data_IF_224062893993
#
_entry.id   IF_224062893993
#
_cell.length_a   1.000
_cell.length_b   1.000
_cell.length_c   1.000
_cell.angle_alpha   90.00
_cell.angle_beta   90.00
_cell.angle_gamma   90.00
#
_symmetry.space_group_name_H-M   'P 1'
#
loop_
_entity.id
_entity.type
_entity.pdbx_description
1 polymer ?
#
# COMPACT_ATOMS: atom_id res chain seq x y z
N UNK A 1 -11.08 -34.83 3.63
CA UNK A 1 -10.87 -34.55 2.28
C UNK A 1 -10.34 -33.33 2.04
N UNK A 2 -8.93 -33.38 2.26
CA UNK A 2 -7.69 -32.04 1.85
C UNK A 2 -7.92 -31.88 0.32
N UNK A 3 -8.79 -30.26 -0.01
CA UNK A 3 -8.61 -29.86 -0.48
C UNK A 3 -7.40 -29.04 -1.55
N UNK A 4 -6.49 -30.05 -2.24
CA UNK A 4 -5.34 -29.80 -2.63
C UNK A 4 -6.20 -29.15 -4.44
N UNK A 5 -6.29 -27.73 -3.77
CA UNK A 5 -6.01 -26.22 -5.19
C UNK A 5 -4.45 -26.21 -5.14
N UNK A 6 -4.54 -26.24 -6.26
CA UNK A 6 -2.58 -25.62 -7.05
C UNK A 6 -2.89 -24.63 -6.98
N UNK A 7 -1.58 -24.13 -5.96
CA UNK A 7 -1.21 -23.08 -5.34
C UNK A 7 -0.88 -21.99 -6.31
N UNK A 8 -0.54 -22.42 -7.45
CA UNK A 8 -0.33 -21.72 -8.99
C UNK A 8 -1.73 -21.37 -9.82
N UNK A 9 -2.77 -22.02 -9.18
CA UNK A 9 -3.98 -21.25 -10.08
C UNK A 9 -4.74 -20.57 -8.87
N UNK A 10 -4.32 -20.43 -7.81
CA UNK A 10 -5.18 -19.76 -6.75
C UNK A 10 -4.38 -18.41 -6.57
N UNK A 11 -2.84 -18.35 -6.95
CA UNK A 11 -2.19 -16.92 -7.23
C UNK A 11 -2.55 -16.10 -8.70
N UNK A 12 -2.76 -17.12 -9.38
CA UNK A 12 -3.06 -16.60 -10.74
C UNK A 12 -4.41 -16.03 -10.70
N UNK A 13 -5.29 -16.67 -9.81
CA UNK A 13 -6.59 -16.19 -10.10
C UNK A 13 -6.90 -14.85 -8.95
N UNK A 14 -6.22 -14.76 -8.01
CA UNK A 14 -5.70 -13.88 -7.42
C UNK A 14 -5.64 -12.65 -7.45
N UNK A 15 -4.58 -12.69 -8.41
CA UNK A 15 -4.05 -11.35 -9.29
C UNK A 15 -4.89 -11.00 -10.22
N UNK A 16 -5.73 -12.16 -10.87
CA UNK A 16 -6.53 -11.84 -12.11
C UNK A 16 -7.71 -11.00 -11.05
N UNK A 17 -8.12 -10.92 -9.92
CA UNK A 17 -8.80 -10.16 -9.35
C UNK A 17 -8.72 -8.85 -8.87
N UNK A 18 -7.41 -8.69 -8.65
CA UNK A 18 -6.59 -7.47 -8.50
C UNK A 18 -6.47 -6.60 -9.71
N UNK A 19 -5.98 -7.28 -11.04
CA UNK A 19 -5.74 -6.46 -12.28
C UNK A 19 -7.52 -6.35 -12.42
N UNK A 20 -8.38 -7.07 -12.31
CA UNK A 20 -9.82 -6.70 -13.12
C UNK A 20 -9.95 -5.36 -11.93
N UNK A 21 -10.32 -5.32 -10.72
CA UNK A 21 -10.48 -3.94 -9.99
C UNK A 21 -9.81 -2.69 -10.49
N UNK A 22 -8.21 -3.08 -11.02
CA UNK A 22 -7.14 -2.05 -10.92
C UNK A 22 -7.39 -1.59 -12.60
N UNK A 23 -7.87 -2.22 -13.43
CA UNK A 23 -7.90 -2.24 -14.86
C UNK A 23 -9.67 -2.32 -15.70
N UNK A 24 -10.34 -3.13 -15.30
CA UNK A 24 -11.47 -3.09 -15.86
C UNK A 24 -12.93 -2.02 -15.30
N UNK A 25 -12.85 -2.12 -13.70
CA UNK A 25 -13.95 -1.46 -12.99
C UNK A 25 -13.65 0.02 -12.70
N UNK A 26 -14.76 0.65 -13.69
CA UNK A 26 -14.82 2.11 -13.40
C UNK A 26 -15.74 2.57 -13.17
N UNK A 27 -15.67 3.97 -11.79
CA UNK A 27 -13.82 4.32 -11.97
C UNK A 27 -13.06 3.60 -11.44
N UNK A 28 -11.32 3.30 -11.56
CA UNK A 28 -10.59 2.64 -11.19
C UNK A 28 -10.58 2.98 -9.75
N UNK A 29 -10.76 1.50 -8.94
CA UNK A 29 -11.32 1.36 -7.94
C UNK A 29 -10.75 0.30 -6.84
N UNK A 30 -9.78 0.39 -6.27
CA UNK A 30 -8.97 -0.61 -5.21
C UNK A 30 -9.74 -0.50 -3.79
N UNK A 31 -10.68 -1.87 -2.98
CA UNK A 31 -11.04 -1.88 -1.94
C UNK A 31 -10.21 -1.64 -0.42
N UNK A 32 -10.28 -1.26 0.17
CA UNK A 32 -9.56 -1.22 1.63
C UNK A 32 -8.53 -2.66 1.90
N UNK A 33 -9.20 -3.67 1.83
CA UNK A 33 -8.84 -5.18 1.62
C UNK A 33 -7.84 -5.78 0.44
N UNK A 34 -7.84 -4.89 -0.46
CA UNK A 34 -7.06 -5.26 -1.21
C UNK A 34 -5.84 -4.20 -1.63
N UNK A 35 -5.32 -3.84 -0.53
CA UNK A 35 -4.28 -2.93 -0.34
C UNK A 35 -3.39 -3.31 0.96
N UNK A 36 -1.95 -3.46 0.94
CA UNK A 36 -1.23 -3.89 1.49
C UNK A 36 -1.14 -3.45 2.71
N UNK A 37 -0.97 -3.91 4.49
CA UNK A 37 -1.12 -3.32 5.18
C UNK A 37 0.03 -1.80 5.51
N UNK A 38 1.18 -1.79 4.32
CA UNK A 38 1.96 -0.94 4.92
C UNK A 38 1.55 -0.12 3.81
N UNK A 39 1.03 -0.13 2.79
CA UNK A 39 -0.02 0.55 1.72
C UNK A 39 -1.16 1.58 2.75
N UNK A 40 -2.39 0.78 3.30
CA UNK A 40 -2.65 1.49 4.35
C UNK A 40 -2.44 2.35 5.61
N UNK A 41 -1.34 1.89 6.20
CA UNK A 41 -0.41 2.44 7.04
C UNK A 41 0.18 3.92 6.95
N UNK A 42 0.71 3.79 5.35
CA UNK A 42 1.09 4.69 5.10
C UNK A 42 0.21 5.91 4.40
N UNK A 43 -1.17 5.61 3.96
CA UNK A 43 -1.96 6.38 3.90
C UNK A 43 -2.67 7.22 5.34
N UNK A 44 -2.43 6.30 6.20
CA UNK A 44 -3.08 6.99 7.88
C UNK A 44 -2.07 7.98 7.98
N UNK A 45 -0.57 7.67 7.55
CA UNK A 45 0.58 8.57 7.88
C UNK A 45 0.83 10.11 7.33
N UNK A 46 0.29 9.77 5.88
CA UNK A 46 0.03 10.72 5.06
C UNK A 46 -1.02 11.97 5.14
N UNK A 47 -2.38 10.97 6.22
CA UNK A 47 -3.99 11.80 6.14
C UNK A 47 -4.48 11.64 4.71
N UNK A 48 -4.17 10.76 3.90
CA UNK A 48 -4.50 10.25 3.01
C UNK A 48 -5.96 9.66 2.88
N UNK A 49 -6.99 9.28 2.21
CA UNK A 49 -8.19 9.42 2.29
C UNK A 49 -8.42 7.36 2.27
N UNK A 50 -9.16 6.97 3.08
CA UNK A 50 -9.70 5.64 3.19
C UNK A 50 -9.62 5.06 2.27
N UNK A 51 -10.54 5.78 1.30
CA UNK A 51 -11.16 5.69 -0.46
C UNK A 51 -10.02 5.92 -1.67
N UNK A 52 -10.02 5.09 -2.37
CA UNK A 52 -8.82 5.80 -3.77
C UNK A 52 -9.14 6.80 -3.94
N UNK A 53 -9.22 8.27 -4.09
CA UNK A 53 -9.73 9.39 -4.95
C UNK A 53 -10.46 8.93 -6.44
N UNK A 54 -11.39 9.76 -7.17
CA UNK A 54 -11.96 9.20 -7.99
C UNK A 54 -10.77 9.47 -9.39
N UNK A 55 -10.80 8.58 -10.24
CA UNK A 55 -9.76 8.67 -11.05
C UNK A 55 -11.05 8.63 -12.96
N UNK A 56 -10.68 9.33 -13.69
CA UNK A 56 -11.46 9.17 -14.91
C UNK A 56 -10.55 8.95 -15.79
N UNK A 57 -11.18 7.99 -16.49
CA UNK A 57 -10.11 7.01 -17.65
C UNK A 57 -9.97 7.90 -19.26
N UNK A 58 -8.69 7.94 -20.03
CA UNK A 58 -8.45 8.58 -20.68
C UNK A 58 -9.32 9.35 -21.54
N UNK A 59 -10.31 8.66 -22.25
CA UNK A 59 -11.51 9.44 -22.16
C UNK A 59 -13.09 8.55 -22.24
N UNK A 60 -14.16 9.10 -21.66
CA UNK A 60 -15.66 8.65 -22.38
C UNK A 60 -15.92 8.83 -23.59
N UNK A 61 -14.76 8.82 -24.71
CA UNK A 61 -14.71 9.07 -26.30
C UNK A 61 -15.26 7.15 -26.58
N UNK A 62 -16.13 6.55 -25.63
CA UNK A 62 -16.66 5.81 -26.47
C UNK A 62 -17.94 5.64 -27.59
N UNK A 63 -18.06 6.98 -28.01
CA UNK A 63 -18.81 7.43 -28.79
C UNK A 63 -17.65 6.80 -30.15
N UNK A 64 -18.00 5.13 -30.46
CA UNK A 64 -18.36 5.09 -32.04
C UNK A 64 -17.05 5.03 -32.98
N UNK A 65 -16.81 3.76 -33.24
CA UNK A 65 -16.32 3.25 -34.61
C UNK A 65 -15.40 3.84 -34.92
N UNK A 66 -14.14 3.93 -34.68
CA UNK A 66 -13.10 4.10 -35.27
C UNK A 66 -12.10 5.55 -35.32
N UNK A 67 -11.02 5.00 -33.99
CA UNK A 67 -9.34 5.65 -34.30
C UNK A 67 -8.44 4.65 -34.17
N UNK A 68 -7.07 5.01 -35.40
CA UNK A 68 -6.43 4.74 -35.62
C UNK A 68 -5.29 5.09 -34.18
N UNK A 69 -4.73 4.50 -33.79
CA UNK A 69 -3.68 4.65 -32.43
C UNK A 69 -2.53 5.41 -32.85
N UNK A 70 -2.48 5.89 -33.84
CA UNK A 70 -1.30 7.35 -34.41
C UNK A 70 -1.70 8.26 -34.35
N UNK A 71 -3.00 9.00 -33.76
CA UNK A 71 -3.15 10.04 -34.05
C UNK A 71 -3.85 10.87 -32.37
N UNK A 72 -3.67 9.96 -31.09
CA UNK A 72 -3.08 10.50 -29.96
C UNK A 72 -2.20 11.68 -29.68
N UNK A 73 -2.65 12.50 -30.40
CA UNK A 73 -1.80 13.80 -29.90
C UNK A 73 -2.20 14.21 -28.33
N UNK A 74 -1.28 14.72 -27.72
CA UNK A 74 -0.90 14.83 -26.26
C UNK A 74 -1.62 16.06 -25.53
N UNK A 75 -2.33 16.89 -26.49
CA UNK A 75 -2.63 18.06 -26.31
C UNK A 75 -4.06 18.72 -25.77
N UNK A 76 -5.26 17.57 -26.10
CA UNK A 76 -6.37 17.31 -25.54
C UNK A 76 -7.27 16.77 -24.34
N UNK A 77 -6.44 16.51 -23.91
CA UNK A 77 -6.95 15.68 -22.57
C UNK A 77 -7.35 16.95 -21.68
N UNK A 78 -8.11 16.74 -20.95
CA UNK A 78 -8.80 17.98 -19.85
C UNK A 78 -7.42 17.71 -18.71
N UNK A 79 -6.96 18.75 -18.26
CA UNK A 79 -5.74 18.72 -17.11
C UNK A 79 -6.63 18.57 -15.90
N UNK A 80 -7.52 18.81 -15.79
CA UNK A 80 -8.68 18.04 -14.76
C UNK A 80 -8.71 16.67 -14.95
N UNK A 81 -8.77 15.92 -15.66
CA UNK A 81 -8.64 14.50 -15.65
C UNK A 81 -6.90 14.18 -15.69
N UNK A 82 -6.37 14.46 -16.13
CA UNK A 82 -4.71 14.44 -15.72
C UNK A 82 -4.41 14.43 -14.33
N UNK A 83 -4.83 15.48 -13.87
CA UNK A 83 -4.48 15.76 -12.21
C UNK A 83 -5.37 14.59 -11.29
N UNK A 84 -6.65 14.28 -11.57
CA UNK A 84 -7.66 13.11 -11.21
C UNK A 84 -6.69 11.68 -11.13
N UNK A 85 -6.06 11.25 -12.54
CA UNK A 85 -4.91 10.56 -12.96
C UNK A 85 -4.46 10.45 -12.15
N UNK A 86 -3.65 11.22 -12.11
CA UNK A 86 -2.39 11.74 -11.02
C UNK A 86 -2.13 11.59 -9.91
N UNK A 87 -3.47 11.82 -9.67
CA UNK A 87 -3.79 11.76 -7.64
C UNK A 87 -4.28 9.86 -7.21
N UNK A 88 -4.32 9.60 -8.21
CA UNK A 88 -4.83 8.13 -8.22
C UNK A 88 -3.99 7.16 -8.14
N UNK A 89 -2.93 7.42 -8.87
CA UNK A 89 -1.55 6.72 -8.93
C UNK A 89 -0.69 7.52 -7.86
N UNK A 90 -0.72 8.60 -7.62
CA UNK A 90 -0.08 8.86 -6.06
C UNK A 90 -0.64 8.24 -5.07
N UNK A 91 -1.74 7.97 -4.73
CA UNK A 91 -2.60 7.22 -3.83
C UNK A 91 -1.89 5.73 -3.76
N UNK A 92 -2.06 5.31 -4.71
CA UNK A 92 -1.50 3.60 -5.42
C UNK A 92 0.02 3.25 -4.69
N UNK A 93 0.97 5.01 -5.08
CA UNK A 93 2.44 4.91 -5.44
C UNK A 93 3.37 5.35 -4.61
N UNK A 94 4.54 4.74 -4.36
CA UNK A 94 5.30 5.35 -3.25
C UNK A 94 6.78 4.70 -4.08
N UNK A 95 8.19 5.53 -3.70
CA UNK A 95 9.57 5.32 -4.22
C UNK A 95 9.60 3.48 -3.99
N UNK A 96 9.79 2.72 -5.11
CA UNK A 96 9.98 1.42 -4.87
C UNK A 96 11.59 0.94 -4.78
N UNK A 97 11.83 1.30 -2.99
CA UNK A 97 13.03 1.37 -2.21
C UNK A 97 13.74 -0.22 -2.31
N UNK A 98 12.53 -1.23 -2.31
CA UNK A 98 13.04 -2.65 -2.07
C UNK A 98 13.91 -2.81 -3.43
N UNK A 99 13.47 -2.32 -4.39
CA UNK A 99 14.57 -1.79 -5.67
C UNK A 99 15.03 -1.35 -5.37
N UNK A 100 15.92 -0.66 -4.90
CA UNK A 100 17.02 0.49 -4.85
C UNK A 100 16.30 1.60 -5.94
N UNK A 101 14.88 1.89 -6.48
CA UNK A 101 14.03 3.22 -6.61
C UNK A 101 14.12 4.05 -5.94
N UNK A 102 14.72 5.09 -5.01
CA UNK A 102 14.21 6.19 -4.96
C UNK A 102 13.10 7.47 -5.20
N UNK A 103 13.35 8.10 -6.51
CA UNK A 103 12.60 8.16 -6.57
C UNK A 103 11.35 7.39 -7.38
N UNK A 104 9.96 8.33 -7.70
CA UNK A 104 8.86 7.35 -8.71
C UNK A 104 7.94 8.88 -9.25
N UNK A 105 8.06 8.29 -10.76
CA UNK A 105 7.73 9.29 -12.03
C UNK A 105 6.29 9.04 -11.68
N UNK A 106 5.37 9.95 -11.13
CA UNK A 106 4.23 9.45 -10.94
C UNK A 106 3.38 9.53 -12.81
N UNK A 107 3.79 10.98 -13.05
CA UNK A 107 3.09 11.30 -14.49
C UNK A 107 3.07 10.10 -15.31
N UNK A 108 4.46 9.29 -15.68
CA UNK A 108 4.78 8.23 -16.37
C UNK A 108 3.70 6.83 -15.77
N UNK A 109 3.89 7.24 -14.56
CA UNK A 109 3.13 5.80 -13.77
C UNK A 109 1.74 5.61 -14.32
N UNK A 110 0.98 6.81 -14.51
CA UNK A 110 -0.49 6.97 -14.55
C UNK A 110 -0.97 7.04 -15.94
N UNK A 111 0.42 7.21 -17.13
CA UNK A 111 -0.06 7.69 -18.07
C UNK A 111 0.39 5.82 -18.70
N UNK A 112 1.13 5.58 -17.79
CA UNK A 112 1.12 3.78 -18.25
C UNK A 112 0.06 3.29 -17.69
N UNK A 113 -0.77 3.55 -16.73
CA UNK A 113 -2.11 2.77 -16.23
C UNK A 113 -2.82 2.93 -17.07
N UNK A 114 -3.25 4.02 -17.45
CA UNK A 114 -4.52 4.42 -18.10
C UNK A 114 -4.73 4.49 -19.34
N UNK A 115 -3.43 4.06 -19.92
CA UNK A 115 -2.86 3.58 -21.61
C UNK A 115 -3.46 1.91 -21.38
N UNK A 116 -3.07 1.47 -20.36
CA UNK A 116 -3.09 -0.06 -19.97
C UNK A 116 -4.48 -0.21 -19.77
N UNK A 117 -5.29 0.48 -19.44
CA UNK A 117 -6.89 0.49 -18.70
C UNK A 117 -7.72 0.63 -20.49
N UNK A 118 -7.28 1.62 -20.73
CA UNK A 118 -7.73 1.89 -22.23
C UNK A 118 -7.89 0.36 -22.96
N UNK A 119 -6.66 -0.10 -23.23
CA UNK A 119 -6.12 -0.89 -24.49
C UNK A 119 -7.15 -2.14 -23.39
N UNK A 120 -6.95 -2.39 -21.92
CA UNK A 120 -7.76 -3.68 -21.37
C UNK A 120 -9.33 -3.65 -21.62
N UNK A 121 -9.85 -2.44 -21.65
CA UNK A 121 -11.04 -2.18 -22.08
C UNK A 121 -11.41 -2.18 -23.43
N UNK A 122 -10.67 -1.94 -24.53
CA UNK A 122 -11.05 -2.46 -25.68
C UNK A 122 -11.22 -3.58 -26.45
N UNK A 123 -10.22 -4.41 -25.71
CA UNK A 123 -10.03 -5.84 -25.50
C UNK A 123 -11.49 -6.15 -25.10
N UNK A 124 -11.92 -5.87 -23.87
CA UNK A 124 -12.89 -6.41 -23.21
C UNK A 124 -14.14 -6.26 -23.94
N UNK A 125 -14.20 -5.23 -24.67
CA UNK A 125 -15.65 -4.43 -25.14
C UNK A 125 -15.23 -5.09 -26.76
N UNK A 126 -14.54 -5.64 -27.56
CA UNK A 126 -14.58 -6.46 -28.98
C UNK A 126 -15.45 -7.60 -28.32
N UNK A 127 -14.72 -8.53 -27.17
CA UNK A 127 -14.81 -9.84 -26.94
C UNK A 127 -14.59 -11.13 -26.96
N UNK A 128 -13.82 -10.45 -28.13
CA UNK A 128 -12.92 -11.41 -29.10
C UNK A 128 -11.68 -12.46 -27.88
N UNK A 129 -11.04 -11.64 -27.23
CA UNK A 129 -10.15 -12.40 -26.58
C UNK A 129 -10.12 -11.49 -24.99
N UNK A 130 -9.43 -12.83 -24.21
CA UNK A 130 -9.71 -12.90 -22.97
C UNK A 130 -8.82 -10.77 -22.33
N UNK A 131 -9.85 -9.92 -21.82
CA UNK A 131 -8.98 -8.79 -21.62
C UNK A 131 -7.51 -8.32 -20.43
N UNK A 132 -7.69 -9.54 -19.65
CA UNK A 132 -7.00 -10.02 -18.65
C UNK A 132 -6.02 -11.35 -18.98
N UNK A 133 -5.03 -11.35 -20.28
CA UNK A 133 -4.53 -13.14 -19.75
C UNK A 133 -3.54 -12.80 -19.19
N UNK A 134 -3.60 -13.77 -18.03
CA UNK A 134 -2.52 -13.67 -16.92
C UNK A 134 -1.48 -13.91 -17.47
N UNK A 135 -1.49 -14.91 -18.75
CA UNK A 135 -0.22 -15.16 -19.49
C UNK A 135 1.24 -13.88 -19.40
N UNK A 136 0.25 -13.05 -20.06
CA UNK A 136 1.58 -12.05 -20.36
C UNK A 136 1.94 -11.26 -19.24
N UNK A 137 1.79 -11.10 -18.45
CA UNK A 137 2.29 -11.04 -16.90
C UNK A 137 3.03 -11.63 -16.34
N UNK A 138 4.53 -11.26 -16.17
CA UNK A 138 5.43 -12.23 -14.90
C UNK A 138 5.52 -11.69 -13.82
N UNK A 139 5.26 -12.59 -12.94
CA UNK A 139 5.45 -12.34 -11.41
C UNK A 139 7.02 -12.69 -11.39
N UNK A 140 7.75 -12.06 -10.53
CA UNK A 140 8.90 -11.75 -9.90
C UNK A 140 9.05 -12.06 -8.71
N UNK A 141 10.32 -12.98 -8.15
CA UNK A 141 10.10 -13.31 -6.83
C UNK A 141 12.12 -12.79 -6.66
N UNK A 142 12.21 -11.88 -5.14
CA UNK A 142 13.47 -12.44 -5.05
C UNK A 142 13.64 -13.10 -3.72
N UNK A 143 15.02 -13.66 -3.58
CA UNK A 143 15.45 -14.35 -2.25
C UNK A 143 15.11 -13.89 -0.82
N UNK A 144 15.28 -12.03 -0.97
CA UNK A 144 15.08 -11.36 0.28
C UNK A 144 14.01 -10.94 0.82
N UNK A 145 12.82 -11.67 -0.69
CA UNK A 145 11.47 -10.85 -0.49
C UNK A 145 10.51 -12.23 0.36
N UNK A 146 11.08 -13.24 -0.12
CA UNK A 146 10.80 -14.45 0.68
C UNK A 146 10.34 -14.39 2.08
N UNK A 147 10.41 -14.23 3.10
CA UNK A 147 10.19 -13.59 4.54
C UNK A 147 8.93 -13.05 4.60
N UNK A 148 8.83 -12.14 3.61
CA UNK A 148 7.42 -11.27 3.99
C UNK A 148 6.52 -11.62 2.72
N UNK A 149 6.42 -12.28 1.73
CA UNK A 149 5.79 -12.84 0.88
C UNK A 149 5.40 -12.04 -0.19
N UNK A 150 6.37 -11.16 -0.95
CA UNK A 150 6.27 -9.90 -1.73
C UNK A 150 6.79 -10.47 -3.27
N UNK A 151 6.44 -10.33 -3.86
CA UNK A 151 6.71 -10.65 -5.64
C UNK A 151 6.25 -8.95 -6.24
N UNK A 152 6.70 -9.07 -7.92
CA UNK A 152 6.60 -8.21 -8.43
C UNK A 152 5.91 -8.66 -9.78
N UNK A 153 4.80 -7.67 -9.96
CA UNK A 153 3.89 -7.61 -11.56
C UNK A 153 4.87 -6.89 -12.35
N UNK A 154 5.33 -8.08 -13.15
CA UNK A 154 5.32 -7.02 -14.43
C UNK A 154 4.67 -7.14 -15.45
N UNK A 155 4.09 -6.10 -16.19
CA UNK A 155 3.29 -5.32 -17.30
C UNK A 155 3.29 -6.03 -18.05
N UNK A 156 2.73 -6.52 -19.74
CA UNK A 156 3.40 -6.59 -20.68
C UNK A 156 4.09 -5.73 -21.16
N UNK A 157 4.81 -5.35 -22.15
CA UNK A 157 5.50 -4.12 -22.59
C UNK A 157 4.72 -3.69 -23.73
N UNK A 158 4.33 -2.26 -24.02
CA UNK A 158 3.78 -2.00 -24.93
C UNK A 158 4.91 -0.85 -25.48
N UNK A 159 4.97 -0.99 -27.15
CA UNK A 159 5.59 -0.59 -27.84
C UNK A 159 5.65 1.01 -28.12
N UNK A 160 4.43 1.19 -27.24
CA UNK A 160 3.86 2.57 -27.42
C UNK A 160 4.56 3.34 -26.28
N UNK A 161 5.19 3.25 -25.06
CA UNK A 161 5.61 3.84 -24.01
C UNK A 161 7.25 3.55 -24.00
N UNK A 162 7.83 4.57 -23.48
CA UNK A 162 8.40 4.58 -22.96
C UNK A 162 9.18 3.97 -21.18
N UNK A 163 8.34 4.09 -20.45
CA UNK A 163 7.88 3.07 -19.34
C UNK A 163 7.28 2.06 -19.14
N UNK A 164 7.33 1.40 -18.51
CA UNK A 164 7.09 -0.45 -18.17
C UNK A 164 5.79 -0.53 -17.15
N UNK A 165 5.11 -0.34 -17.08
CA UNK A 165 3.97 -0.55 -15.20
C UNK A 165 4.64 -1.82 -15.03
N UNK A 166 4.94 -1.85 -13.48
CA UNK A 166 5.13 -2.64 -12.47
C UNK A 166 3.67 -2.63 -11.22
N UNK A 167 4.32 -3.52 -10.58
CA UNK A 167 3.12 -3.82 -9.41
C UNK A 167 3.90 -4.65 -8.54
N UNK A 168 4.05 -4.31 -6.94
CA UNK A 168 4.61 -5.01 -5.49
C UNK A 168 2.95 -5.03 -5.22
N UNK A 169 3.08 -6.78 -5.08
CA UNK A 169 2.29 -7.42 -4.49
C UNK A 169 2.69 -8.02 -2.97
N UNK A 170 1.84 -8.13 -2.27
CA UNK A 170 2.28 -9.02 -0.79
C UNK A 170 0.85 -10.07 -1.17
N UNK A 171 1.13 -11.60 -0.92
CA UNK A 171 0.73 -12.77 -0.66
C UNK A 171 0.30 -12.80 0.50
N UNK A 172 -1.00 -12.79 0.99
CA UNK A 172 -1.52 -13.15 2.49
C UNK A 172 -2.77 -13.85 2.30
N UNK A 173 -3.13 -14.92 3.02
CA UNK A 173 -4.39 -15.54 3.01
C UNK A 173 -5.15 -16.37 2.29
N UNK A 174 -3.87 -16.34 1.10
CA UNK A 174 -5.11 -16.88 0.24
C UNK A 174 -5.38 -15.63 -0.79
N UNK A 175 -4.74 -14.24 -0.60
CA UNK A 175 -5.37 -13.22 -1.73
C UNK A 175 -3.75 -12.44 -1.86
N UNK A 176 -3.65 -11.65 -3.06
CA UNK A 176 -3.02 -10.57 -3.52
C UNK A 176 -3.21 -9.21 -2.72
N UNK A 177 -2.60 -8.86 -2.36
CA UNK A 177 -3.11 -6.94 -2.48
C UNK A 177 -2.06 -6.14 -2.68
N UNK A 178 -1.91 -4.93 -3.48
CA UNK A 178 -1.43 -3.97 -4.09
C UNK A 178 -0.74 -3.54 -2.54
N UNK A 179 0.54 -3.46 -3.20
CA UNK A 179 1.78 -2.97 -2.02
C UNK A 179 2.22 -1.67 -2.48
N UNK A 180 2.37 -1.32 -3.72
CA UNK A 180 3.27 -0.38 -4.56
C UNK A 180 2.88 -0.78 -6.26
N UNK A 181 2.50 0.36 -7.28
CA UNK A 181 2.50 1.06 -7.89
C UNK A 181 3.04 1.79 -9.00
N UNK A 182 4.03 1.70 -9.79
CA UNK A 182 5.60 2.33 -10.02
C UNK A 182 5.58 1.86 -12.06
N UNK A 183 5.91 3.13 -12.25
CA UNK A 183 6.94 2.72 -14.14
C UNK A 183 8.59 2.83 -13.88
N UNK A 184 9.14 2.40 -15.10
CA UNK A 184 10.40 1.98 -15.05
C UNK A 184 10.72 2.26 -16.56
N UNK A 185 11.62 3.08 -16.92
CA UNK A 185 12.04 3.39 -17.99
C UNK A 185 12.62 2.36 -18.63
N UNK A 186 11.62 1.63 -20.32
CA UNK A 186 11.96 0.32 -20.71
C UNK A 186 13.58 0.33 -20.97
N UNK A 187 14.43 1.47 -21.16
CA UNK A 187 16.17 0.90 -21.00
C UNK A 187 16.40 1.17 -19.86
N UNK A 188 16.13 0.81 -18.45
CA UNK A 188 16.42 0.36 -17.50
C UNK A 188 15.40 -1.15 -17.07
N UNK A 189 16.13 -2.10 -17.59
CA UNK A 189 15.16 -3.35 -16.89
C UNK A 189 15.50 -3.53 -15.19
N UNK A 190 14.07 -3.92 -14.75
CA UNK A 190 13.83 -4.09 -13.37
C UNK A 190 14.81 -5.37 -12.99
N UNK A 191 14.45 -6.37 -13.71
CA UNK A 191 15.62 -7.16 -13.40
C UNK A 191 17.07 -6.78 -13.13
N UNK A 192 17.58 -5.76 -14.12
CA UNK A 192 18.86 -5.27 -13.52
C UNK A 192 18.86 -4.69 -12.08
N UNK A 193 17.86 -4.05 -11.95
CA UNK A 193 18.09 -3.05 -10.58
C UNK A 193 17.58 -3.64 -9.23
N UNK A 194 16.99 -5.30 -9.47
CA UNK A 194 16.91 -5.74 -8.35
C UNK A 194 17.78 -6.56 -8.23
N UNK A 195 18.77 -6.90 -9.11
CA UNK A 195 19.98 -7.56 -8.91
C UNK A 195 20.32 -9.12 -9.16
N UNK A 196 21.64 -9.86 -8.49
CA UNK A 196 21.72 -11.20 -8.67
C UNK A 196 20.27 -11.40 -7.16
N UNK A 197 19.67 -12.25 -7.36
CA UNK A 197 18.41 -12.84 -6.72
C UNK A 197 16.78 -12.65 -7.37
N UNK A 198 16.84 -12.00 -8.02
CA UNK A 198 15.61 -11.81 -8.92
C UNK A 198 15.31 -12.85 -9.88
N UNK A 199 14.22 -13.97 -10.01
CA UNK A 199 13.66 -15.24 -10.29
C UNK A 199 12.43 -15.15 -10.94
N UNK A 200 12.15 -15.71 -12.02
CA UNK A 200 10.70 -15.67 -11.94
C UNK A 200 10.14 -16.43 -10.73
N UNK A 201 8.86 -16.18 -10.34
CA UNK A 201 8.16 -16.50 -9.34
C UNK A 201 7.75 -18.72 -9.48
N UNK A 202 7.85 -19.34 -8.79
CA UNK A 202 7.51 -20.47 -8.49
C UNK A 202 6.63 -21.14 -7.59
N UNK A 203 5.97 -22.47 -7.52
CA UNK A 203 5.60 -22.87 -5.95
C UNK A 203 6.72 -22.74 -5.32
N UNK A 204 7.81 -23.35 -5.68
CA UNK A 204 9.11 -23.39 -4.37
C UNK A 204 9.37 -22.53 -3.90
N UNK A 205 8.80 -20.84 -4.13
CA UNK A 205 8.75 -19.76 -3.75
C UNK A 205 7.83 -19.81 -2.04
N UNK A 206 6.76 -20.25 -2.08
CA UNK A 206 5.54 -20.51 -1.40
C UNK A 206 6.43 -21.62 -0.20
N UNK A 207 7.11 -22.41 -0.62
CA UNK A 207 7.71 -23.47 0.78
C UNK A 207 8.92 -22.79 1.51
N UNK A 208 9.66 -22.04 0.42
CA UNK A 208 10.38 -20.34 1.65
C UNK A 208 9.86 -19.89 2.02
N UNK A 209 9.03 -19.06 1.43
CA UNK A 209 7.86 -17.87 2.19
C UNK A 209 7.22 -18.73 3.27
N UNK A 210 7.11 -20.07 3.40
CA UNK A 210 6.70 -21.07 5.21
C UNK A 210 8.08 -20.63 6.00
N UNK A 211 9.29 -21.31 5.54
CA UNK A 211 10.25 -21.67 6.24
C UNK A 211 10.94 -20.61 6.83
N UNK A 212 11.05 -18.94 6.10
CA UNK A 212 11.47 -18.09 6.80
C UNK A 212 10.33 -17.74 8.22
N UNK A 213 9.27 -18.18 8.59
CA UNK A 213 8.50 -18.67 10.19
C UNK A 213 9.79 -19.89 10.80
N UNK A 214 9.80 -20.74 10.42
CA UNK A 214 10.50 -21.48 10.91
C UNK A 214 12.09 -21.11 11.79
N UNK A 215 12.50 -20.57 10.68
CA UNK A 215 14.13 -20.09 10.61
C UNK A 215 13.98 -18.78 12.34
N UNK A 216 12.92 -18.68 12.34
CA UNK A 216 12.37 -17.26 13.32
C UNK A 216 12.16 -18.23 15.05
N UNK A 217 11.14 -19.40 14.94
CA UNK A 217 10.93 -20.39 15.80
C UNK A 217 11.53 -21.25 15.76
N UNK A 218 12.58 -21.79 15.79
CA UNK A 218 13.05 -22.83 15.67
C UNK A 218 14.85 -23.00 16.71
N UNK A 219 14.82 -21.42 17.11
CA UNK A 219 15.30 -21.22 18.21
C UNK A 219 14.43 -20.58 19.72
N UNK A 220 13.62 -21.12 19.65
CA UNK A 220 12.87 -20.87 20.81
C UNK A 220 12.24 -22.18 21.54
N UNK A 221 12.48 -23.82 20.68
CA UNK A 221 12.00 -25.03 21.30
C UNK A 221 12.77 -25.61 22.02
N UNK A 222 13.95 -25.16 22.84
CA UNK A 222 14.41 -25.51 24.43
C UNK A 222 14.01 -24.32 25.84
N UNK A 223 12.80 -24.72 26.06
CA UNK A 223 12.00 -23.91 27.16
C UNK A 223 10.53 -24.05 26.96
N UNK A 224 9.78 -25.66 27.67
CA UNK A 224 8.44 -25.34 27.53
C UNK A 224 8.42 -24.35 28.53
N UNK A 225 7.17 -23.13 28.55
CA UNK A 225 6.32 -23.06 29.24
C UNK A 225 5.20 -22.13 28.30
N UNK A 226 4.09 -22.13 28.76
CA UNK A 226 2.61 -21.69 27.78
C UNK A 226 2.85 -20.28 27.32
N UNK A 227 2.36 -19.85 25.80
CA UNK A 227 1.93 -19.09 25.29
C UNK A 227 1.33 -17.55 25.98
N UNK A 228 2.47 -16.73 26.60
CA UNK A 228 1.89 -15.24 27.19
C UNK A 228 2.07 -14.49 26.36
N UNK A 229 2.28 -14.55 25.22
CA UNK A 229 2.68 -13.28 24.32
C UNK A 229 1.22 -12.23 23.91
N UNK A 230 0.20 -13.06 24.26
CA UNK A 230 -0.96 -12.44 24.06
C UNK A 230 -1.50 -11.12 25.42
N UNK A 231 -1.06 -11.64 26.64
CA UNK A 231 -1.80 -10.77 28.05
C UNK A 231 -1.49 -9.79 28.03
N UNK A 232 0.11 -9.44 27.36
CA UNK A 232 0.33 -7.68 27.56
C UNK A 232 -0.13 -6.79 27.08
N UNK A 233 -0.93 -7.00 25.92
CA UNK A 233 -1.89 -5.86 25.06
C UNK A 233 -3.04 -6.21 25.68
N UNK A 234 -3.43 -6.42 26.90
CA UNK A 234 -4.86 -6.15 27.51
C UNK A 234 -4.55 -5.08 28.72
N UNK A 235 -2.54 -5.53 29.31
CA UNK A 235 -2.29 -4.39 30.25
C UNK A 235 -1.97 -2.68 29.80
N UNK A 236 -2.38 -2.49 28.08
CA UNK A 236 -2.35 -1.73 27.06
C UNK A 236 -3.27 -0.84 27.90
N UNK A 237 -4.25 -1.46 27.81
CA UNK A 237 -5.92 -0.52 28.80
C UNK A 237 -6.22 0.59 29.88
N UNK A 238 -5.38 -0.90 30.92
CA UNK A 238 -5.20 -0.44 32.17
C UNK A 238 -3.47 1.04 32.49
N UNK A 239 -2.99 1.14 30.97
CA UNK A 239 -2.57 2.50 30.92
C UNK A 239 -2.76 3.59 30.90
N UNK A 240 -4.36 3.51 30.26
CA UNK A 240 -4.93 4.59 29.90
C UNK A 240 -5.89 4.67 31.27
N UNK A 241 -6.56 4.21 31.81
CA UNK A 241 -7.32 4.18 32.82
C UNK A 241 -7.13 5.60 34.02
N UNK A 242 -6.11 5.63 34.22
CA UNK A 242 -5.04 6.10 34.98
C UNK A 242 -5.35 7.63 34.82
N UNK A 243 -5.90 8.10 33.86
CA UNK A 243 -6.19 9.50 33.25
C UNK A 243 -7.29 10.16 33.07
N UNK A 244 -8.21 9.10 33.51
CA UNK A 244 -9.88 9.87 33.42
C UNK A 244 -10.32 9.65 35.14
N UNK A 245 -10.38 10.46 36.03
CA UNK A 245 -10.47 10.96 36.90
C UNK A 245 -9.96 12.47 37.32
N UNK A 246 -9.69 13.42 37.40
CA UNK A 246 -10.39 14.39 38.16
C UNK A 246 -11.17 15.69 37.67
N UNK A 247 -12.61 15.40 37.70
CA UNK A 247 -12.97 16.56 37.54
C UNK A 247 -12.72 18.13 37.71
N UNK A 248 -13.08 18.85 36.56
CA UNK A 248 -13.47 20.57 37.24
C UNK A 248 -14.71 20.41 36.49
N UNK A 249 -15.12 20.77 36.98
CA UNK A 249 -16.57 21.80 37.03
C UNK A 249 -16.40 22.72 36.13
N UNK A 250 -16.94 22.60 34.59
CA UNK A 250 -16.90 24.09 33.97
C UNK A 250 -18.53 23.93 34.16
N UNK A 251 -18.67 25.19 34.65
CA UNK A 251 -20.37 25.60 34.99
C UNK A 251 -21.33 26.28 33.56
N UNK A 252 -22.18 25.75 33.17
CA UNK A 252 -23.25 25.76 31.95
C UNK A 252 -23.96 27.18 31.80
N UNK A 253 -23.47 28.11 31.14
CA UNK A 253 -24.16 28.54 30.53
C UNK A 253 -24.98 28.67 29.23
N UNK A 254 -25.91 28.93 29.17
CA UNK A 254 -27.26 28.63 28.20
C UNK A 254 -26.98 29.81 26.93
N UNK A 255 -26.20 30.18 25.97
CA UNK A 255 -26.56 31.47 24.57
C UNK A 255 -27.06 30.95 23.68
N UNK A 256 -28.13 31.55 23.11
CA UNK A 256 -29.16 31.29 22.34
C UNK A 256 -28.75 31.70 21.14
N UNK A 257 -29.40 31.02 20.10
CA UNK A 257 -29.80 30.63 18.70
C UNK A 257 -29.60 32.34 17.81
N UNK A 258 -29.22 33.18 17.54
CA UNK A 258 -29.44 33.75 16.37
C UNK A 258 -28.88 34.64 15.60
N UNK A 259 -29.08 33.83 13.63
CA UNK A 259 -28.50 34.16 12.60
C UNK A 259 -27.95 35.38 12.54
N UNK A 260 -27.28 35.94 11.72
CA UNK A 260 -27.17 37.09 10.26
C UNK A 260 -25.73 36.69 9.16
N UNK A 261 -25.47 36.43 8.51
CA UNK A 261 -24.30 36.99 7.63
C UNK A 261 -23.56 38.03 7.42
N UNK A 262 -22.17 37.25 7.01
CA UNK A 262 -20.89 37.56 5.80
C UNK A 262 -19.90 37.52 6.15
N UNK A 263 -19.23 37.16 5.30
CA UNK A 263 -17.43 37.65 4.43
C UNK A 263 -17.15 36.82 4.93
N UNK A 264 -15.60 36.57 3.50
CA UNK A 264 -15.43 34.94 2.96
C UNK A 264 -14.15 34.73 3.81
N UNK A 265 -13.17 33.18 3.05
CA UNK A 265 -11.98 33.23 3.28
C UNK A 265 -11.39 32.44 4.49
N UNK A 266 -11.74 31.14 4.65
CA UNK A 266 -10.45 30.83 5.35
C UNK A 266 -10.58 29.14 5.60
N UNK A 267 -10.05 28.36 5.04
CA UNK A 267 -9.36 27.30 5.01
C UNK A 267 -9.95 26.74 6.40
N UNK A 268 -10.93 25.78 7.13
CA UNK A 268 -10.41 24.57 7.60
C UNK A 268 -10.34 22.85 7.74
N UNK A 269 -9.07 22.62 7.86
CA UNK A 269 -8.85 21.07 7.26
C UNK A 269 -10.39 20.50 8.88
N UNK A 270 -11.00 19.71 8.57
CA UNK A 270 -12.09 19.05 8.97
C UNK A 270 -10.57 18.58 10.25
N UNK A 271 -11.34 18.67 11.81
CA UNK A 271 -10.77 17.98 13.05
C UNK A 271 -10.58 16.86 13.13
N UNK A 272 -8.88 16.15 13.16
CA UNK A 272 -8.72 15.05 13.52
C UNK A 272 -10.27 14.96 14.97
N UNK A 273 -10.44 13.81 15.27
CA UNK A 273 -10.93 13.50 16.16
C UNK A 273 -9.81 13.10 17.35
N UNK A 274 -9.82 13.52 19.01
CA UNK A 274 -8.63 13.46 20.11
C UNK A 274 -8.33 11.98 19.98
N UNK A 275 -9.39 10.81 19.51
CA UNK A 275 -8.86 9.32 19.44
C UNK A 275 -8.43 9.24 17.99
N UNK A 276 -8.34 9.59 16.88
CA UNK A 276 -7.35 9.53 15.76
C UNK A 276 -5.97 10.31 16.29
N UNK A 277 -5.99 11.09 16.91
CA UNK A 277 -4.58 11.79 17.44
C UNK A 277 -4.49 10.79 18.33
N UNK A 278 -4.48 10.01 19.04
CA UNK A 278 -3.55 9.30 20.39
C UNK A 278 -3.24 7.85 19.70
N UNK A 279 -4.18 7.19 18.33
CA UNK A 279 -4.20 6.00 17.56
C UNK A 279 -2.58 6.31 16.45
N UNK A 280 -2.64 8.17 16.27
CA UNK A 280 -1.53 8.46 15.27
C UNK A 280 0.21 8.07 16.21
N UNK A 281 -0.20 8.61 17.17
CA UNK A 281 1.12 8.50 18.71
C UNK A 281 1.47 7.01 18.86
N UNK A 282 0.30 6.05 18.71
CA UNK A 282 0.72 5.21 19.66
C UNK A 282 1.04 4.20 18.05
N UNK A 283 0.86 4.37 16.99
CA UNK A 283 1.32 4.38 16.00
C UNK A 283 3.05 4.84 15.28
N UNK A 284 3.73 6.22 15.72
CA UNK A 284 4.55 6.55 15.90
C UNK A 284 5.76 6.17 16.55
N UNK A 285 5.14 5.58 17.97
CA UNK A 285 6.03 4.77 18.73
C UNK A 285 6.02 3.44 18.25
N UNK A 286 5.79 2.94 17.99
CA UNK A 286 5.21 1.80 17.33
C UNK A 286 6.33 1.69 15.96
N UNK A 287 6.40 2.92 15.44
CA UNK A 287 7.26 2.76 13.67
C UNK A 287 8.93 2.86 14.40
N UNK A 288 8.83 3.83 15.37
CA UNK A 288 10.01 4.20 15.82
C UNK A 288 10.98 2.90 16.82
N UNK A 289 9.89 2.32 17.95
CA UNK A 289 10.57 0.78 18.07
C UNK A 289 11.27 -0.35 17.34
N UNK A 290 10.42 -0.01 15.67
CA UNK A 290 10.84 -1.38 15.17
C UNK A 290 11.77 -0.85 14.38
N UNK A 291 12.02 0.94 13.99
CA UNK A 291 13.47 1.31 13.63
C UNK A 291 14.44 0.90 14.21
N UNK A 292 14.21 1.23 15.95
CA UNK A 292 15.35 1.05 16.94
C UNK A 292 15.57 -0.55 16.55
N UNK A 293 15.07 -0.92 16.85
CA UNK A 293 15.31 -2.65 16.93
C UNK A 293 15.82 -2.99 15.96
N UNK A 294 15.73 -2.53 14.82
CA UNK A 294 16.67 -2.27 13.40
C UNK A 294 17.74 -2.52 12.97
N UNK A 295 18.15 -1.41 13.86
CA UNK A 295 19.44 -0.68 13.83
C UNK A 295 20.16 -1.31 15.32
N UNK A 296 19.52 -2.15 16.39
CA UNK A 296 20.09 -2.40 17.57
C UNK A 296 20.35 -4.43 17.50
N UNK A 297 20.62 -4.80 16.12
CA UNK A 297 20.10 -6.23 16.11
C UNK A 297 20.76 -7.27 17.70
N UNK A 298 21.69 -6.99 17.89
CA UNK A 298 22.96 -7.32 19.32
C UNK A 298 22.86 -7.85 20.23
N UNK A 299 21.48 -6.97 20.81
CA UNK A 299 21.22 -6.96 22.27
C UNK A 299 19.87 -8.32 22.38
N UNK A 300 20.11 -8.35 23.48
CA UNK A 300 19.03 -8.86 24.15
C UNK A 300 17.26 -8.19 23.78
N UNK A 301 16.46 -8.37 23.88
CA UNK A 301 15.15 -7.88 23.14
C UNK A 301 14.74 -7.11 24.57
N UNK A 302 14.71 -7.90 26.09
CA UNK A 302 14.14 -7.01 27.31
C UNK A 302 15.20 -5.75 27.54
N UNK A 303 16.51 -6.09 26.97
CA UNK A 303 17.50 -4.63 27.54
C UNK A 303 16.70 -3.47 25.90
N UNK A 304 17.00 -4.03 24.96
CA UNK A 304 15.95 -3.32 23.55
C UNK A 304 15.04 -2.25 24.18
N UNK A 305 14.05 -2.98 24.47
CA UNK A 305 12.94 -2.55 25.19
C UNK A 305 13.18 -1.09 26.41
N UNK A 306 14.08 -1.66 27.20
CA UNK A 306 14.46 -0.70 28.32
C UNK A 306 15.14 0.14 27.69
N UNK A 307 15.94 -0.11 26.46
CA UNK A 307 16.61 1.40 26.08
C UNK A 307 15.95 2.25 25.10
N UNK A 308 15.33 1.52 24.94
CA UNK A 308 13.74 2.56 23.96
C UNK A 308 13.00 3.38 24.56
N UNK A 309 12.43 2.43 25.96
CA UNK A 309 11.63 3.29 27.01
C UNK A 309 12.37 4.17 27.61
N UNK A 310 13.61 4.23 27.78
CA UNK A 310 14.62 5.19 28.05
C UNK A 310 14.42 6.29 27.33
N UNK A 311 14.81 6.32 26.08
CA UNK A 311 14.41 7.33 24.92
C UNK A 311 13.43 7.90 24.75
N UNK A 312 12.52 7.51 25.03
CA UNK A 312 10.79 7.76 24.75
C UNK A 312 10.13 8.77 26.01
N UNK A 313 10.67 8.43 27.30
CA UNK A 313 10.73 8.94 28.94
C UNK A 313 11.33 10.29 28.40
N UNK A 314 12.88 10.23 27.95
CA UNK A 314 13.90 11.67 27.69
C UNK A 314 13.37 11.97 26.80
N UNK A 315 12.93 12.07 26.14
CA UNK A 315 11.86 12.74 24.62
C UNK A 315 10.55 13.41 25.44
N UNK A 316 9.94 12.93 25.79
CA UNK A 316 8.92 13.27 26.71
C UNK A 316 8.79 14.50 27.86
N UNK A 317 9.79 14.22 28.65
CA UNK A 317 10.08 15.20 29.68
C UNK A 317 11.02 16.11 29.34
N UNK A 318 12.03 16.62 27.89
CA UNK A 318 12.64 17.73 27.79
C UNK A 318 11.56 18.79 27.93
N UNK A 319 11.84 19.61 29.26
CA UNK A 319 11.66 20.98 29.05
C UNK A 319 11.71 21.78 27.65
N UNK A 320 10.42 22.86 27.02
CA UNK A 320 10.93 23.30 25.92
C UNK A 320 12.34 24.64 26.47
N UNK A 321 13.03 24.91 25.92
CA UNK A 321 14.42 25.73 25.82
C UNK A 321 13.85 26.40 24.68
#
# INVERSE_FOLDING_TARGET
MQDTTNPTSSITASLRTLLTALLLVRPASLQPYQLSSDLQMRHRMLSLPSAAPMARDFVEMFDLISLDLSSFSNDDTDDETRQMQHDFVSYLSRPPIEIGIHENDIAATAQSLFLKRMIVMQIALAGETDPIDSSEYELLCDEKWHGQRRMLVRFPKSDSQSARLHMMVIWKDGEMRLDNLFSVDSGQDVVNLIGEGCHRWSETCIERHGRGKELSVMQEEEGGEEDQGAEYINDADDFWAGFSDEEEEIPEEPVSVTRAANTESATQPHGATATDSEAAIKDIIRGAFMLHRSLHTDRSEAAEVEAFMRLVRSAITRPLT
#
